data_IF_149178382360
#
_entry.id   IF_149178382360
#
_cell.length_a   1.000
_cell.length_b   1.000
_cell.length_c   1.000
_cell.angle_alpha   90.00
_cell.angle_beta   90.00
_cell.angle_gamma   90.00
#
_symmetry.space_group_name_H-M   'P 1'
#
loop_
_entity.id
_entity.type
_entity.pdbx_description
1 polymer ?
#
# COMPACT_ATOMS: atom_id res chain seq x y z
N UNK A 1 -48.90 -5.53 32.87
CA UNK A 1 -49.70 -5.98 32.61
C UNK A 1 -49.63 -5.94 30.89
N UNK A 2 -48.68 -6.84 29.90
CA UNK A 2 -48.49 -7.82 30.05
C UNK A 2 -49.21 -8.81 29.11
N UNK A 3 -49.43 -9.19 28.33
CA UNK A 3 -49.34 -10.02 26.96
C UNK A 3 -49.04 -9.93 25.51
N UNK A 4 -48.02 -10.58 25.13
CA UNK A 4 -47.06 -11.89 24.83
C UNK A 4 -48.35 -12.28 23.79
N UNK A 5 -47.61 -12.24 22.29
CA UNK A 5 -47.11 -13.21 21.19
C UNK A 5 -47.59 -14.23 21.41
N UNK A 6 -47.56 -15.33 20.08
CA UNK A 6 -46.69 -15.13 19.23
C UNK A 6 -47.11 -16.11 17.54
N UNK A 7 -46.47 -16.97 17.39
CA UNK A 7 -46.95 -17.62 15.87
C UNK A 7 -46.49 -17.13 14.51
N UNK A 8 -46.22 -17.88 13.44
CA UNK A 8 -45.12 -19.06 13.52
C UNK A 8 -44.06 -19.49 12.37
N UNK A 9 -43.49 -19.90 12.73
CA UNK A 9 -42.11 -20.32 11.44
C UNK A 9 -42.41 -20.80 10.10
N UNK A 10 -41.50 -21.08 9.36
CA UNK A 10 -41.43 -22.12 8.24
C UNK A 10 -41.67 -21.61 7.17
N UNK A 11 -40.92 -21.72 5.63
CA UNK A 11 -39.87 -23.51 5.50
C UNK A 11 -38.83 -22.60 4.16
N UNK A 12 -37.73 -22.98 4.64
CA UNK A 12 -36.90 -23.57 3.33
C UNK A 12 -37.10 -24.15 1.86
N UNK A 13 -37.19 -24.34 0.98
CA UNK A 13 -35.63 -25.27 0.24
C UNK A 13 -35.23 -24.23 -0.97
N UNK A 14 -33.83 -24.74 -1.23
CA UNK A 14 -32.96 -25.19 -2.48
C UNK A 14 -33.56 -26.94 -2.82
N UNK A 15 -33.17 -27.26 -4.02
CA UNK A 15 -32.61 -26.56 -4.95
C UNK A 15 -32.58 -26.75 -6.67
N UNK A 16 -31.78 -26.05 -7.28
CA UNK A 16 -31.08 -26.51 -8.64
C UNK A 16 -32.00 -26.31 -9.90
N UNK A 17 -31.32 -26.07 -10.92
CA UNK A 17 -31.21 -26.38 -12.30
C UNK A 17 -32.51 -26.04 -13.28
N UNK A 18 -32.13 -25.03 -14.11
CA UNK A 18 -32.43 -24.60 -15.96
C UNK A 18 -31.80 -23.98 -16.11
N UNK A 19 -30.61 -24.07 -16.80
CA UNK A 19 -30.33 -23.65 -18.30
C UNK A 19 -30.91 -22.72 -19.04
N UNK A 20 -29.36 -22.02 -19.86
CA UNK A 20 -29.24 -21.55 -20.81
C UNK A 20 -30.02 -20.79 -21.85
N UNK A 21 -29.81 -20.09 -22.33
CA UNK A 21 -29.42 -20.06 -24.01
C UNK A 21 -28.49 -18.37 -24.34
N UNK A 22 -27.25 -18.90 -24.45
CA UNK A 22 -26.77 -18.85 -26.69
C UNK A 22 -27.68 -17.54 -27.05
N UNK A 23 -26.49 -16.17 -26.71
CA UNK A 23 -26.45 -15.89 -27.67
C UNK A 23 -24.43 -14.99 -27.64
N UNK A 24 -24.18 -15.44 -28.47
CA UNK A 24 -22.95 -14.43 -29.92
C UNK A 24 -21.05 -14.33 -28.91
N UNK A 25 -20.99 -15.60 -29.82
CA UNK A 25 -19.12 -15.66 -29.63
C UNK A 25 -18.42 -14.57 -30.85
N UNK A 26 -17.21 -14.88 -30.05
CA UNK A 26 -16.45 -13.73 -31.26
C UNK A 26 -15.93 -12.14 -31.01
N UNK A 27 -15.00 -11.98 -29.81
CA UNK A 27 -13.61 -11.03 -29.91
C UNK A 27 -12.62 -12.17 -29.32
N UNK A 28 -11.81 -13.32 -30.03
CA UNK A 28 -10.64 -13.61 -29.39
C UNK A 28 -9.45 -12.71 -29.78
N UNK A 29 -9.22 -13.11 -28.49
CA UNK A 29 -7.47 -13.27 -28.38
C UNK A 29 -6.49 -12.19 -29.13
N UNK A 30 -6.05 -11.29 -28.80
CA UNK A 30 -5.01 -10.47 -29.36
C UNK A 30 -4.65 -10.02 -27.87
N UNK A 31 -3.51 -10.35 -27.76
CA UNK A 31 -2.23 -9.88 -26.92
C UNK A 31 -2.18 -10.83 -26.12
N UNK A 32 -1.40 -12.51 -26.98
CA UNK A 32 -0.19 -13.52 -25.80
C UNK A 32 0.34 -13.77 -26.93
N UNK A 33 1.05 -13.37 -27.76
CA UNK A 33 3.02 -15.03 -27.87
C UNK A 33 3.78 -14.38 -27.74
N UNK A 34 4.46 -15.58 -27.03
CA UNK A 34 5.85 -15.41 -26.84
C UNK A 34 6.54 -15.30 -28.05
N UNK A 35 7.71 -14.69 -28.15
CA UNK A 35 8.89 -14.94 -29.14
C UNK A 35 10.13 -15.59 -29.01
N UNK A 36 10.19 -16.84 -29.26
CA UNK A 36 11.57 -17.63 -29.41
C UNK A 36 11.82 -17.99 -30.70
N UNK A 37 13.07 -17.82 -31.06
CA UNK A 37 13.25 -18.18 -32.17
C UNK A 37 14.87 -18.88 -32.37
N UNK A 38 15.01 -19.87 -32.53
CA UNK A 38 16.17 -20.45 -31.99
C UNK A 38 16.41 -20.91 -33.88
N UNK A 39 18.15 -21.21 -34.03
CA UNK A 39 18.82 -21.53 -35.31
C UNK A 39 18.79 -21.26 -36.56
N UNK A 40 19.39 -21.39 -37.62
CA UNK A 40 20.91 -22.07 -37.42
C UNK A 40 21.90 -21.41 -39.02
N UNK A 41 23.00 -21.34 -38.68
CA UNK A 41 24.21 -21.52 -39.32
C UNK A 41 24.06 -20.80 -40.99
N UNK A 42 24.55 -20.13 -40.99
CA UNK A 42 25.20 -20.30 -42.27
C UNK A 42 26.78 -19.56 -43.04
N UNK A 43 27.71 -19.55 -43.19
CA UNK A 43 29.29 -19.10 -42.98
C UNK A 43 29.59 -18.74 -44.53
N UNK A 44 29.93 -17.41 -44.39
CA UNK A 44 31.15 -16.56 -45.74
C UNK A 44 32.27 -16.33 -44.59
N UNK A 45 33.04 -16.24 -45.49
CA UNK A 45 34.57 -15.87 -44.63
C UNK A 45 35.20 -14.33 -45.26
N UNK A 46 35.94 -13.84 -44.28
CA UNK A 46 37.05 -13.28 -44.47
C UNK A 46 37.02 -11.60 -44.82
N UNK A 47 38.29 -11.11 -44.44
CA UNK A 47 38.76 -9.76 -44.40
C UNK A 47 38.21 -8.74 -43.38
N UNK A 48 39.64 -8.26 -42.28
CA UNK A 48 40.51 -7.78 -42.09
C UNK A 48 40.42 -6.11 -42.68
N UNK A 49 40.49 -5.48 -41.56
CA UNK A 49 40.89 -4.02 -41.33
C UNK A 49 41.05 -2.96 -40.07
N UNK A 50 41.98 -3.45 -39.36
CA UNK A 50 42.67 -2.94 -38.19
C UNK A 50 41.28 -1.10 -37.96
N UNK A 51 41.15 -0.79 -37.09
CA UNK A 51 40.60 0.52 -36.74
C UNK A 51 41.21 0.47 -35.25
N UNK A 52 41.77 1.35 -34.81
CA UNK A 52 42.59 2.21 -33.35
C UNK A 52 41.98 1.86 -32.16
N UNK A 53 42.17 1.55 -31.19
CA UNK A 53 42.02 1.90 -29.84
C UNK A 53 41.41 3.34 -29.57
N UNK A 54 39.89 3.33 -28.85
CA UNK A 54 39.44 4.15 -27.86
C UNK A 54 38.85 3.54 -27.48
N UNK A 55 38.92 2.56 -26.35
CA UNK A 55 38.71 2.19 -25.29
C UNK A 55 39.24 3.25 -23.92
N UNK A 56 38.80 4.02 -23.58
CA UNK A 56 38.52 4.91 -22.49
C UNK A 56 37.94 4.85 -22.10
N UNK A 57 37.09 4.06 -21.86
CA UNK A 57 35.84 3.77 -20.53
C UNK A 57 36.45 2.36 -19.51
N UNK A 58 37.07 2.67 -18.98
CA UNK A 58 37.39 2.16 -17.48
C UNK A 58 38.01 2.39 -16.58
N UNK A 59 37.67 3.78 -16.13
CA UNK A 59 37.95 3.90 -14.17
C UNK A 59 37.03 5.10 -14.13
N UNK A 60 36.02 5.27 -14.13
CA UNK A 60 35.28 6.17 -12.95
C UNK A 60 34.68 4.91 -12.27
N UNK A 61 35.77 4.95 -10.63
CA UNK A 61 35.72 4.12 -9.63
C UNK A 61 34.23 4.19 -9.24
N UNK A 62 33.56 3.10 -8.32
CA UNK A 62 32.30 3.16 -8.52
C UNK A 62 32.47 3.46 -6.85
N UNK A 63 32.34 4.32 -6.99
CA UNK A 63 32.00 4.79 -5.08
C UNK A 63 30.21 4.81 -5.35
N UNK A 64 30.20 3.96 -4.80
CA UNK A 64 28.53 3.54 -4.05
C UNK A 64 28.39 4.12 -2.95
N UNK A 65 28.26 5.95 -3.15
CA UNK A 65 27.62 6.37 -2.07
C UNK A 65 26.22 5.91 -2.19
N UNK A 66 25.93 5.26 -0.66
CA UNK A 66 24.86 4.59 -0.71
C UNK A 66 24.16 5.82 -0.41
N UNK A 67 22.88 6.07 -1.27
CA UNK A 67 21.76 6.89 -1.82
C UNK A 67 20.61 6.50 -0.53
N UNK A 68 20.51 7.97 -0.08
CA UNK A 68 20.27 7.85 1.22
C UNK A 68 18.69 7.17 0.84
N UNK A 69 17.81 7.29 2.12
CA UNK A 69 16.31 6.72 1.49
C UNK A 69 15.38 7.64 1.36
N UNK A 70 16.15 8.67 1.68
CA UNK A 70 15.27 10.05 1.34
C UNK A 70 15.33 10.62 0.10
N UNK A 71 16.75 10.71 -0.64
CA UNK A 71 17.07 10.77 -1.92
C UNK A 71 16.20 9.40 -2.87
N UNK A 72 15.59 8.27 -2.84
CA UNK A 72 15.32 7.33 -3.00
C UNK A 72 13.75 7.59 -3.35
N UNK A 73 13.38 7.94 -1.98
CA UNK A 73 12.09 8.48 -2.14
C UNK A 73 11.46 9.29 -2.98
N UNK A 74 12.45 11.00 -3.06
CA UNK A 74 12.40 11.35 -4.44
C UNK A 74 12.56 11.11 -5.58
N UNK A 75 13.35 10.41 -5.96
CA UNK A 75 13.84 9.85 -7.32
C UNK A 75 12.67 8.70 -7.62
N UNK A 76 12.34 7.85 -6.64
CA UNK A 76 10.92 7.24 -6.99
C UNK A 76 9.59 8.11 -6.99
N UNK A 77 9.50 9.28 -6.44
CA UNK A 77 8.48 10.02 -6.64
C UNK A 77 8.38 10.84 -7.99
N UNK A 78 9.20 11.26 -8.38
CA UNK A 78 9.40 11.90 -9.76
C UNK A 78 9.42 10.81 -10.57
N UNK A 79 9.74 9.58 -10.97
CA UNK A 79 9.69 8.72 -11.99
C UNK A 79 8.39 8.19 -12.01
N UNK A 80 7.31 8.52 -10.67
CA UNK A 80 6.10 8.19 -10.35
C UNK A 80 5.00 8.84 -11.57
N UNK A 81 4.20 8.38 -11.86
CA UNK A 81 2.99 8.80 -13.08
C UNK A 81 2.10 9.72 -11.80
N UNK A 82 2.08 10.89 -11.69
CA UNK A 82 1.91 12.08 -10.56
C UNK A 82 0.05 12.52 -11.02
N UNK A 83 -0.84 12.29 -10.08
CA UNK A 83 -2.26 12.61 -9.74
C UNK A 83 -2.10 13.66 -9.46
N UNK A 84 -3.28 15.26 -9.46
CA UNK A 84 -3.17 16.25 -8.38
C UNK A 84 -3.56 15.70 -7.11
N UNK A 85 -2.96 16.07 -6.08
CA UNK A 85 -2.96 15.75 -4.73
C UNK A 85 -4.82 16.19 -4.19
N UNK A 86 -5.01 17.18 -4.68
CA UNK A 86 -6.32 17.72 -4.16
C UNK A 86 -7.73 16.81 -5.16
N UNK A 87 -7.22 16.39 -6.42
CA UNK A 87 -8.61 14.88 -6.86
C UNK A 87 -8.26 13.68 -5.88
N UNK A 88 -6.98 13.30 -5.40
CA UNK A 88 -7.15 12.46 -4.37
C UNK A 88 -7.99 12.58 -2.76
N UNK A 89 -7.83 14.15 -2.36
CA UNK A 89 -8.29 14.51 -1.01
C UNK A 89 -9.93 14.56 -1.17
N UNK A 90 -11.10 15.13 -2.56
CA UNK A 90 -11.76 15.23 -2.42
C UNK A 90 -12.49 13.79 -2.76
N UNK A 91 -11.81 12.84 -3.44
CA UNK A 91 -12.59 11.42 -3.58
C UNK A 91 -12.52 10.43 -2.34
N UNK A 92 -11.51 10.90 -1.77
CA UNK A 92 -11.47 10.34 -0.46
C UNK A 92 -12.09 11.14 0.41
N UNK A 93 -12.21 12.43 0.48
CA UNK A 93 -13.59 13.26 1.51
C UNK A 93 -14.97 12.40 1.17
N UNK A 94 -15.07 12.59 -0.01
CA UNK A 94 -16.58 11.88 -0.65
C UNK A 94 -16.60 10.69 0.00
N UNK A 95 -15.63 9.87 0.10
CA UNK A 95 -15.74 8.44 0.77
C UNK A 95 -15.68 8.32 2.22
N UNK A 96 -14.87 9.33 2.98
CA UNK A 96 -15.04 8.99 4.44
C UNK A 96 -16.39 9.60 4.36
N UNK A 97 -17.03 10.95 3.99
CA UNK A 97 -18.54 11.08 3.96
C UNK A 97 -19.59 9.99 3.75
N UNK A 98 -19.46 9.48 2.81
CA UNK A 98 -20.35 8.42 2.84
C UNK A 98 -20.47 7.40 3.77
N UNK A 99 -19.04 7.04 4.23
CA UNK A 99 -18.92 6.05 5.48
C UNK A 99 -19.60 6.94 6.80
N UNK A 100 -19.48 7.93 6.84
CA UNK A 100 -20.06 8.86 8.19
C UNK A 100 -21.51 8.81 7.65
N UNK A 101 -22.07 8.86 6.81
CA UNK A 101 -23.59 8.99 6.61
C UNK A 101 -24.53 7.68 6.72
N UNK A 102 -23.94 6.63 6.18
CA UNK A 102 -23.89 5.15 6.53
C UNK A 102 -23.65 4.74 8.08
N UNK A 103 -23.57 5.73 9.16
CA UNK A 103 -23.36 5.57 10.65
C UNK A 103 -25.40 5.32 11.02
N UNK A 104 -26.02 4.08 11.43
CA UNK A 104 -26.67 4.48 12.57
C UNK A 104 -26.48 5.23 13.64
N UNK A 105 -25.77 5.43 14.24
CA UNK A 105 -25.50 6.01 15.43
C UNK A 105 -24.20 7.02 15.32
N UNK A 106 -24.01 8.59 15.89
CA UNK A 106 -23.19 9.28 15.77
C UNK A 106 -22.02 9.12 17.08
N UNK A 107 -22.22 7.57 17.83
CA UNK A 107 -21.47 7.15 18.69
C UNK A 107 -20.30 5.86 18.36
N UNK A 108 -20.94 5.30 17.06
CA UNK A 108 -20.13 4.23 15.95
C UNK A 108 -18.94 4.81 15.44
N UNK A 109 -18.40 5.44 15.56
CA UNK A 109 -17.11 6.30 14.80
C UNK A 109 -16.40 5.45 14.74
N UNK A 110 -15.81 4.32 15.54
CA UNK A 110 -14.90 3.26 15.37
C UNK A 110 -15.31 2.05 14.58
N UNK A 111 -16.78 2.08 13.61
CA UNK A 111 -16.67 0.94 12.38
C UNK A 111 -16.22 2.05 11.61
N UNK A 112 -16.28 3.69 11.32
CA UNK A 112 -16.05 3.99 10.23
C UNK A 112 -14.32 3.87 9.99
N UNK A 113 -13.40 3.82 11.70
CA UNK A 113 -12.04 3.75 11.24
C UNK A 113 -11.73 2.57 10.80
N UNK A 114 -12.58 1.10 11.51
CA UNK A 114 -12.21 0.21 11.30
C UNK A 114 -12.29 -0.14 9.60
N UNK A 115 -13.75 0.44 9.20
CA UNK A 115 -13.80 -0.09 7.37
C UNK A 115 -12.70 1.06 6.61
N UNK A 116 -12.15 1.96 7.30
CA UNK A 116 -11.01 2.76 6.58
C UNK A 116 -9.97 1.70 6.54
N UNK A 117 -9.45 1.16 7.91
CA UNK A 117 -8.65 0.56 7.97
C UNK A 117 -8.55 -1.06 6.82
N UNK A 118 -9.68 -1.63 7.18
CA UNK A 118 -9.78 -2.20 5.69
C UNK A 118 -10.04 -2.28 4.83
N UNK A 119 -10.10 -1.22 4.37
CA UNK A 119 -9.98 -0.83 2.89
C UNK A 119 -8.68 -0.52 2.68
N UNK A 120 -7.93 0.33 3.61
CA UNK A 120 -6.10 0.52 3.71
C UNK A 120 -5.76 -0.88 3.30
N UNK A 121 -6.24 -1.83 3.86
CA UNK A 121 -5.45 -2.61 4.66
C UNK A 121 -5.58 -3.79 2.83
N UNK A 122 -6.27 -3.28 1.96
CA UNK A 122 -6.51 -4.07 0.88
C UNK A 122 -5.88 -3.55 -0.75
N UNK A 123 -6.01 -2.46 -0.13
CA UNK A 123 -4.89 -1.44 -0.92
C UNK A 123 -3.58 -1.57 -0.83
N UNK A 124 -2.48 -1.42 0.16
CA UNK A 124 -1.69 -2.07 0.48
C UNK A 124 -0.81 -3.12 -0.05
N UNK A 125 -1.62 -4.46 0.07
CA UNK A 125 -1.71 -5.54 -0.49
C UNK A 125 -1.11 -5.53 -1.61
N UNK A 126 -2.15 -4.52 -2.62
CA UNK A 126 -1.52 -4.24 -3.84
C UNK A 126 -0.65 -3.40 -4.44
N UNK A 127 -0.77 -2.70 -3.19
CA UNK A 127 0.32 -1.27 -3.61
C UNK A 127 1.87 -1.95 -3.29
N UNK A 128 2.17 -2.97 -2.58
CA UNK A 128 3.79 -3.37 -2.26
C UNK A 128 4.27 -3.68 -3.40
N UNK A 129 3.74 -4.77 -4.28
CA UNK A 129 4.37 -4.83 -6.03
C UNK A 129 5.05 -3.93 -6.56
N UNK A 130 4.01 -2.44 -6.84
CA UNK A 130 4.48 -1.37 -7.24
C UNK A 130 5.54 -0.54 -6.71
N UNK A 131 5.46 -1.09 -5.46
CA UNK A 131 6.68 -0.23 -4.43
C UNK A 131 7.92 -0.93 -4.68
N UNK A 132 7.79 -1.97 -4.92
CA UNK A 132 9.10 -2.86 -5.00
C UNK A 132 9.74 -2.78 -6.14
N UNK A 133 8.65 -2.95 -7.41
CA UNK A 133 9.77 -2.64 -8.71
C UNK A 133 10.09 -1.40 -8.84
N UNK A 134 9.56 -0.17 -8.46
CA UNK A 134 10.10 1.06 -8.96
C UNK A 134 10.51 1.77 -7.85
N UNK A 135 10.51 1.78 -6.45
CA UNK A 135 10.99 2.44 -5.61
C UNK A 135 12.56 2.54 -5.29
N UNK A 136 13.37 1.62 -6.00
CA UNK A 136 14.71 1.29 -6.31
C UNK A 136 15.27 0.93 -4.60
N UNK A 137 14.16 0.57 -3.38
CA UNK A 137 14.66 0.53 -2.33
C UNK A 137 15.10 -1.10 -2.47
N UNK A 138 16.24 -1.18 -1.63
CA UNK A 138 16.68 -2.68 -0.97
C UNK A 138 15.19 -3.08 -0.67
N UNK A 139 15.17 -4.97 -0.63
CA UNK A 139 14.50 -5.85 0.45
C UNK A 139 14.82 -5.33 1.72
N UNK A 140 13.83 -5.04 2.62
CA UNK A 140 13.80 -5.21 4.01
C UNK A 140 14.32 -6.14 4.40
N UNK A 141 15.15 -6.08 5.35
CA UNK A 141 15.61 -7.50 6.46
C UNK A 141 15.05 -7.37 8.17
N UNK A 142 14.98 -5.79 7.95
CA UNK A 142 14.74 -5.96 9.73
C UNK A 142 13.96 -4.42 9.56
N UNK A 143 13.22 -4.73 10.96
CA UNK A 143 11.45 -4.13 10.95
C UNK A 143 11.97 -2.62 11.01
N UNK A 144 13.27 -1.84 11.46
CA UNK A 144 13.93 -1.08 11.44
C UNK A 144 14.22 -0.17 9.57
N UNK A 145 14.78 -1.45 8.95
CA UNK A 145 14.92 -1.05 7.46
C UNK A 145 13.24 -0.81 6.63
N UNK A 146 12.23 -1.44 7.36
CA UNK A 146 10.71 -1.52 6.79
C UNK A 146 10.27 -0.15 7.49
N UNK A 147 10.38 0.12 8.81
CA UNK A 147 9.77 1.74 9.22
C UNK A 147 10.73 2.74 8.16
N UNK A 148 12.13 2.99 8.07
CA UNK A 148 12.51 3.99 7.31
C UNK A 148 11.90 3.54 5.47
N UNK A 149 11.86 2.72 4.70
CA UNK A 149 11.57 2.28 3.68
C UNK A 149 9.67 2.99 3.68
N UNK A 150 8.68 2.52 4.55
CA UNK A 150 7.49 3.02 4.71
C UNK A 150 7.60 4.65 4.84
N UNK A 151 8.42 5.52 5.75
CA UNK A 151 8.57 6.31 5.74
C UNK A 151 9.10 7.68 5.32
N UNK A 152 10.17 7.12 4.33
CA UNK A 152 11.20 7.87 3.88
C UNK A 152 11.06 7.84 2.24
N UNK A 153 10.62 6.68 2.12
CA UNK A 153 10.20 6.17 0.39
C UNK A 153 8.84 5.89 -0.14
N UNK A 154 8.43 5.20 0.13
CA UNK A 154 6.80 4.75 0.68
C UNK A 154 5.54 5.96 0.50
N UNK A 155 6.03 6.71 1.40
CA UNK A 155 5.32 7.26 2.05
C UNK A 155 5.55 9.31 0.96
N UNK A 156 6.59 9.34 0.52
CA UNK A 156 7.21 10.02 -0.81
C UNK A 156 6.61 10.03 -2.03
N UNK A 157 7.38 8.42 -2.06
CA UNK A 157 6.62 7.89 -3.77
C UNK A 157 5.26 7.97 -4.08
N UNK A 158 4.33 7.39 -2.97
CA UNK A 158 3.22 7.70 -3.82
C UNK A 158 1.77 8.46 -3.00
N UNK A 159 2.76 9.77 -1.75
CA UNK A 159 1.82 10.93 -1.76
C UNK A 159 2.68 12.41 -1.38
N UNK A 160 3.67 11.83 -2.34
CA UNK A 160 4.63 12.93 -2.34
C UNK A 160 4.99 13.78 -0.91
N UNK A 161 4.68 12.86 0.63
CA UNK A 161 4.95 13.43 1.77
C UNK A 161 6.39 13.49 2.60
N UNK A 162 6.89 14.19 2.50
CA UNK A 162 8.27 14.08 3.58
C UNK A 162 7.76 13.48 5.01
N UNK A 163 8.26 12.72 5.77
CA UNK A 163 7.99 11.99 6.73
C UNK A 163 9.68 11.98 7.39
N UNK A 164 9.42 11.67 8.62
CA UNK A 164 10.44 11.28 9.51
C UNK A 164 10.09 10.20 10.49
N UNK A 165 10.82 9.28 10.49
CA UNK A 165 11.15 8.31 11.29
C UNK A 165 12.05 8.38 12.66
N UNK A 166 11.03 7.68 13.76
CA UNK A 166 12.40 8.14 15.05
C UNK A 166 12.20 6.77 15.89
N UNK A 167 12.67 6.17 16.34
CA UNK A 167 12.54 5.17 17.28
C UNK A 167 12.13 5.29 18.48
N UNK A 168 10.80 4.58 18.96
CA UNK A 168 10.42 4.96 20.03
C UNK A 168 11.07 4.58 21.42
N UNK A 169 11.89 5.38 22.44
CA UNK A 169 12.90 5.00 23.53
C UNK A 169 11.97 3.92 24.15
N UNK A 170 12.76 2.81 24.56
CA UNK A 170 12.18 2.33 25.32
C UNK A 170 11.70 0.44 25.13
N UNK A 171 11.58 0.58 23.57
CA UNK A 171 11.20 -0.49 22.59
C UNK A 171 11.87 -0.71 21.42
N UNK A 172 12.46 -2.06 21.01
CA UNK A 172 13.38 -1.89 19.71
C UNK A 172 12.80 -1.98 18.77
N UNK A 173 11.03 -2.28 18.91
CA UNK A 173 10.47 -3.27 18.06
C UNK A 173 9.05 -1.84 17.66
N UNK A 174 8.91 -0.82 17.91
CA UNK A 174 8.17 0.23 17.97
C UNK A 174 8.89 1.90 17.49
N UNK A 175 8.23 2.28 16.17
CA UNK A 175 8.64 3.60 15.16
C UNK A 175 7.64 4.44 14.87
N UNK A 176 7.94 5.49 15.22
CA UNK A 176 6.66 6.44 15.36
C UNK A 176 7.24 7.27 13.94
N UNK A 177 6.21 7.62 13.11
CA UNK A 177 6.30 8.01 11.56
C UNK A 177 5.70 9.44 11.85
N UNK A 178 6.41 10.02 11.77
CA UNK A 178 5.38 11.82 12.13
C UNK A 178 6.03 12.67 10.60
N UNK A 179 4.99 13.25 9.91
CA UNK A 179 4.91 14.26 8.96
C UNK A 179 3.85 15.35 9.13
N UNK A 180 4.16 16.37 8.74
CA UNK A 180 3.41 17.74 8.35
C UNK A 180 2.23 17.87 7.67
N UNK A 181 2.48 17.33 6.26
CA UNK A 181 1.46 17.63 5.41
C UNK A 181 1.25 16.38 4.66
N UNK A 182 -0.64 16.52 5.16
CA UNK A 182 -1.03 15.63 4.55
C UNK A 182 -2.38 15.92 3.10
N UNK A 183 -1.92 15.09 2.44
CA UNK A 183 -2.52 15.11 1.02
C UNK A 183 -4.12 14.83 1.10
N UNK A 184 -4.14 13.93 1.92
CA UNK A 184 -5.86 13.61 2.45
C UNK A 184 -6.79 14.28 2.94
N UNK A 185 -5.77 15.54 3.79
CA UNK A 185 -6.58 16.18 4.69
C UNK A 185 -6.51 17.90 3.83
N UNK A 186 -6.50 17.94 3.01
CA UNK A 186 -5.86 19.20 2.74
C UNK A 186 -7.40 20.52 2.51
N UNK A 187 -8.42 19.92 2.69
CA UNK A 187 -10.03 20.44 2.70
C UNK A 187 -10.84 20.33 3.54
N UNK A 188 -10.38 19.59 4.46
CA UNK A 188 -11.13 18.93 5.84
C UNK A 188 -11.30 19.35 7.04
N UNK A 189 -12.22 19.60 7.64
CA UNK A 189 -12.51 20.70 8.92
C UNK A 189 -13.36 19.30 9.11
N UNK A 190 -13.08 18.97 10.65
CA UNK A 190 -14.00 18.05 11.16
C UNK A 190 -15.23 18.91 12.60
N UNK A 191 -16.46 18.55 12.03
CA UNK A 191 -17.36 19.11 13.23
C UNK A 191 -16.98 18.77 14.46
N UNK A 192 -17.46 19.26 15.60
CA UNK A 192 -16.79 19.43 16.97
C UNK A 192 -18.21 18.17 17.19
N UNK A 193 -17.61 17.62 18.43
CA UNK A 193 -18.35 16.39 18.86
C UNK A 193 -17.91 15.30 18.34
N UNK A 194 -18.33 13.57 18.22
CA UNK A 194 -17.62 12.31 18.17
C UNK A 194 -16.76 12.31 17.24
N UNK A 195 -17.05 13.33 16.38
CA UNK A 195 -16.32 12.91 15.08
C UNK A 195 -15.04 13.32 15.25
N UNK A 196 -14.62 14.32 15.78
CA UNK A 196 -13.51 15.30 16.02
C UNK A 196 -12.97 14.67 17.00
N UNK A 197 -13.42 13.58 17.79
CA UNK A 197 -12.69 13.20 18.88
C UNK A 197 -12.34 11.51 19.21
N UNK A 198 -12.97 10.87 18.23
CA UNK A 198 -12.87 9.59 17.45
C UNK A 198 -12.89 8.76 16.08
N UNK A 199 -12.96 10.10 14.97
CA UNK A 199 -12.51 9.69 14.00
C UNK A 199 -10.96 9.84 13.67
N UNK A 200 -10.29 8.48 13.13
CA UNK A 200 -8.62 9.09 12.68
C UNK A 200 -8.93 9.05 10.98
N UNK A 201 -9.35 10.38 10.77
CA UNK A 201 -9.56 10.70 8.97
C UNK A 201 -8.87 10.41 7.89
N UNK A 202 -7.14 10.26 8.71
CA UNK A 202 -6.56 9.25 7.79
C UNK A 202 -6.20 7.61 7.97
N UNK A 203 -6.72 7.07 8.94
CA UNK A 203 -6.78 5.88 9.51
C UNK A 203 -6.37 4.70 8.26
N UNK A 204 -7.41 5.23 6.44
CA UNK A 204 -6.43 4.37 5.35
C UNK A 204 -5.02 3.88 5.59
N UNK A 205 -4.57 4.74 5.65
CA UNK A 205 -2.63 4.86 5.57
C UNK A 205 -2.34 3.90 6.64
N UNK A 206 -3.28 3.96 7.61
CA UNK A 206 -2.26 3.16 8.87
C UNK A 206 -2.89 1.30 8.66
N UNK A 207 -3.83 0.90 7.28
CA UNK A 207 -4.23 0.02 6.85
C UNK A 207 -3.35 -0.11 5.91
N UNK A 208 -3.01 0.57 5.02
CA UNK A 208 -1.72 0.35 3.53
C UNK A 208 -1.00 0.33 4.27
N UNK A 209 0.15 0.54 5.32
CA UNK A 209 1.73 0.05 5.96
C UNK A 209 0.99 -1.32 6.27
N UNK A 210 0.20 -1.20 7.08
CA UNK A 210 -0.03 -2.81 7.42
C UNK A 210 0.01 -3.94 6.73
N UNK A 211 -1.06 -3.37 5.33
CA UNK A 211 -0.97 -4.67 4.55
C UNK A 211 -0.25 -4.59 3.29
N UNK A 212 0.53 -3.52 3.02
CA UNK A 212 2.09 -4.03 2.53
C UNK A 212 3.04 -4.56 3.05
N UNK A 213 3.09 -4.00 4.57
CA UNK A 213 4.24 -5.02 5.39
C UNK A 213 3.65 -6.64 5.95
N UNK A 214 2.59 -6.61 5.73
CA UNK A 214 1.94 -8.06 5.89
C UNK A 214 2.28 -9.14 4.77
N UNK A 215 2.69 -8.69 3.54
CA UNK A 215 3.00 -9.05 2.13
C UNK A 215 4.55 -9.56 2.17
N UNK A 216 5.43 -8.89 2.85
CA UNK A 216 6.68 -8.61 3.22
C UNK A 216 6.63 -9.96 4.08
N UNK A 217 5.69 -10.71 4.93
CA UNK A 217 6.10 -11.55 5.83
C UNK A 217 6.33 -10.41 7.36
N UNK A 218 6.01 -9.26 7.43
CA UNK A 218 6.62 -8.48 8.75
C UNK A 218 4.43 -8.36 9.15
N UNK A 219 4.64 -9.06 10.35
CA UNK A 219 3.54 -8.52 11.00
C UNK A 219 3.28 -7.58 12.07
N UNK A 220 2.24 -6.28 11.69
CA UNK A 220 2.18 -4.80 12.47
C UNK A 220 1.32 -4.85 12.39
N UNK A 221 1.36 -3.58 13.55
CA UNK A 221 0.21 -2.43 13.64
C UNK A 221 0.17 -1.56 13.88
N UNK A 222 0.14 -0.66 13.40
CA UNK A 222 -0.18 0.75 12.94
C UNK A 222 -1.29 1.52 13.61
N UNK A 223 -0.95 2.08 14.27
CA UNK A 223 -2.12 3.26 14.90
C UNK A 223 -1.60 4.76 15.05
N UNK A 224 -2.76 5.85 14.40
CA UNK A 224 -2.13 7.17 14.54
C UNK A 224 -2.70 7.17 16.07
N UNK A 225 -1.35 8.18 16.64
CA UNK A 225 -1.00 9.10 17.84
C UNK A 225 -1.59 10.28 17.73
N UNK A 226 -1.12 10.96 16.84
CA UNK A 226 -1.47 12.30 16.50
C UNK A 226 -1.81 12.74 15.17
N UNK A 227 -2.88 13.84 15.16
CA UNK A 227 -3.23 14.63 13.85
C UNK A 227 -4.01 15.40 13.83
N UNK A 228 -3.36 16.62 12.73
CA UNK A 228 -3.29 17.87 12.74
C UNK A 228 -5.41 18.22 12.80
N UNK A 229 -6.05 17.29 12.32
CA UNK A 229 -7.58 17.63 12.35
C UNK A 229 -8.05 17.42 13.58
N UNK A 230 -7.19 17.03 14.93
CA UNK A 230 -7.58 17.06 16.21
C UNK A 230 -7.12 18.27 16.75
N UNK A 231 -6.19 18.97 16.29
CA UNK A 231 -5.66 19.91 16.88
C UNK A 231 -4.20 20.22 17.30
N UNK A 232 -3.32 18.47 17.10
CA UNK A 232 -1.79 18.81 17.27
C UNK A 232 -1.12 19.52 16.42
N UNK A 233 0.38 19.47 16.63
CA UNK A 233 0.95 20.18 15.57
C UNK A 233 1.32 19.40 14.53
N UNK A 234 1.79 18.17 14.18
CA UNK A 234 1.54 17.29 13.50
C UNK A 234 1.51 15.56 13.38
N UNK A 235 1.20 15.36 12.31
CA UNK A 235 0.80 14.06 12.06
C UNK A 235 1.70 12.55 12.83
N UNK A 236 0.87 12.00 13.50
CA UNK A 236 2.17 10.72 13.39
C UNK A 236 0.92 9.19 13.69
N UNK A 237 1.69 8.36 13.11
CA UNK A 237 1.80 6.83 13.05
C UNK A 237 2.75 6.42 14.28
N UNK A 238 2.18 5.21 14.65
CA UNK A 238 3.12 4.59 15.29
C UNK A 238 3.08 2.89 14.89
N UNK A 239 4.21 2.18 14.27
CA UNK A 239 4.13 1.40 13.82
C UNK A 239 4.60 0.11 15.43
N UNK A 240 4.56 -0.71 15.17
CA UNK A 240 4.29 -2.02 16.46
C UNK A 240 4.57 -3.60 15.86
N UNK A 241 5.77 -3.89 15.85
CA UNK A 241 6.20 -5.16 15.21
C UNK A 241 5.54 -6.20 16.42
N UNK A 242 4.47 -7.00 15.89
CA UNK A 242 3.86 -8.20 16.14
C UNK A 242 4.81 -9.54 15.89
N UNK A 243 5.42 -9.86 15.02
CA UNK A 243 6.35 -10.70 14.06
C UNK A 243 6.68 -11.06 13.13
N UNK A 244 7.37 -12.11 12.76
CA UNK A 244 7.24 -12.51 11.52
C UNK A 244 5.79 -13.50 11.19
N UNK A 245 5.34 -13.69 9.95
CA UNK A 245 4.56 -14.68 9.28
C UNK A 245 5.33 -16.07 9.48
N UNK A 246 4.65 -16.83 10.01
CA UNK A 246 5.82 -18.55 9.63
C UNK A 246 5.09 -18.71 8.32
N UNK A 247 6.33 -19.06 7.29
CA UNK A 247 5.93 -19.89 5.77
C UNK A 247 5.37 -21.38 7.14
N UNK A 248 4.64 -21.69 6.73
CA UNK A 248 4.25 -23.40 7.10
C UNK A 248 4.71 -23.89 5.75
N UNK A 249 5.53 -24.38 5.38
CA UNK A 249 6.29 -25.11 5.12
C UNK A 249 6.22 -26.69 5.47
N UNK A 250 4.82 -27.00 5.68
CA UNK A 250 4.74 -28.56 5.80
C UNK A 250 5.26 -29.47 4.45
N UNK A 251 6.71 -29.74 4.19
CA UNK A 251 7.37 -30.86 3.48
C UNK A 251 6.56 -32.05 3.72
N UNK A 252 5.67 -32.36 3.30
CA UNK A 252 5.39 -34.28 3.52
C UNK A 252 6.39 -35.21 2.86
N UNK A 253 7.05 -35.23 3.45
CA UNK A 253 7.95 -36.33 3.07
C UNK A 253 7.27 -37.50 2.71
N UNK A 254 7.07 -38.12 1.39
CA UNK A 254 6.28 -39.55 0.95
C UNK A 254 8.03 -40.01 0.71
#
# INVERSE_FOLDING_TARGET
>A
MSFISPCLLRVLPSPSSFSLPLFHVCVLSLWWRPHTRTHTHTHVRAQSSSFTLIDSLRSMSSARTSTSAAQLGDAAFDNNVKVSAEFLALTYGALVQQLVEELMQEDDVEQVNQQLYNMGHRIGARLIEEYSVRSGAAPCRTFSQAAEGVALVGLRMFLGVNASVTQVKDTSDTFAISFHDNPLALFVELPDGPLRNCLWYSNVLCGVITGALSLVGLQTEARFSRDKLRGDSKNEIILHFKGRERETFQVERN
#
